data_IF_696533405221
#
_entry.id   IF_696533405221
#
_cell.length_a   1.000
_cell.length_b   1.000
_cell.length_c   1.000
_cell.angle_alpha   90.00
_cell.angle_beta   90.00
_cell.angle_gamma   90.00
#
_symmetry.space_group_name_H-M   'P 1'
#
loop_
_entity.id
_entity.type
_entity.pdbx_description
1 polymer ?
#
# COMPACT_ATOMS: atom_id res chain seq x y z
N UNK A 1 10.54 5.99 25.89
CA UNK A 1 8.94 6.01 24.75
C UNK A 1 9.68 6.90 23.27
N UNK A 2 10.52 7.89 23.33
CA UNK A 2 10.89 8.03 21.76
C UNK A 2 11.56 6.54 21.41
N UNK A 3 12.55 6.03 21.72
CA UNK A 3 13.20 4.32 21.49
C UNK A 3 11.72 3.83 20.56
N UNK A 4 10.32 3.58 21.26
CA UNK A 4 9.26 2.90 20.57
C UNK A 4 8.67 3.32 19.59
N UNK A 5 8.76 4.63 19.48
CA UNK A 5 8.12 5.08 18.09
C UNK A 5 9.23 5.38 16.65
N UNK A 6 10.57 5.62 16.98
CA UNK A 6 11.56 5.38 15.92
C UNK A 6 11.92 3.93 15.95
N UNK A 7 11.76 2.56 16.71
CA UNK A 7 12.03 1.38 16.15
C UNK A 7 10.45 0.92 15.07
N UNK A 8 9.42 1.73 15.85
CA UNK A 8 8.23 1.52 14.92
C UNK A 8 8.03 1.65 13.47
N UNK A 9 9.06 3.32 13.15
CA UNK A 9 9.26 3.62 11.83
C UNK A 9 9.84 3.20 11.03
N UNK A 10 10.93 2.81 11.49
CA UNK A 10 12.49 1.68 11.23
C UNK A 10 11.73 0.19 10.91
N UNK A 11 10.96 -0.28 11.94
CA UNK A 11 10.08 -1.45 11.32
C UNK A 11 9.24 -1.36 10.27
N UNK A 12 8.37 -0.62 10.01
CA UNK A 12 7.47 0.11 8.78
C UNK A 12 8.50 0.04 7.92
N UNK A 13 9.25 0.98 7.39
CA UNK A 13 10.51 1.46 6.55
C UNK A 13 11.34 -0.28 5.96
N UNK A 14 11.74 -1.13 7.22
CA UNK A 14 11.79 -2.25 7.11
C UNK A 14 11.34 -3.45 5.91
N UNK A 15 10.10 -3.46 6.58
CA UNK A 15 8.94 -3.97 5.67
C UNK A 15 8.88 -3.57 4.24
N UNK A 16 8.57 -2.29 4.06
CA UNK A 16 8.22 -1.95 2.79
C UNK A 16 9.46 -2.26 1.45
N UNK A 17 10.95 -2.05 1.93
CA UNK A 17 12.19 -2.57 1.62
C UNK A 17 11.92 -4.14 1.51
N UNK A 18 11.26 -4.91 2.05
CA UNK A 18 11.43 -6.30 2.11
C UNK A 18 10.62 -6.61 0.90
N UNK A 19 9.29 -5.79 1.29
CA UNK A 19 7.87 -6.25 0.13
C UNK A 19 8.51 -6.08 -1.51
N UNK A 20 8.93 -5.03 -1.51
CA UNK A 20 10.03 -4.71 -3.03
C UNK A 20 10.89 -5.33 -3.49
N UNK A 21 12.05 -5.92 -2.68
CA UNK A 21 12.77 -6.77 -2.48
C UNK A 21 11.99 -7.98 -3.26
N UNK A 22 11.39 -8.80 -1.96
CA UNK A 22 10.11 -10.10 -2.47
C UNK A 22 9.41 -10.19 -3.62
N UNK A 23 9.22 -8.87 -3.92
CA UNK A 23 8.89 -8.85 -5.45
C UNK A 23 9.93 -8.80 -7.01
N UNK A 24 10.60 -8.09 -6.44
CA UNK A 24 12.05 -7.79 -7.90
C UNK A 24 12.53 -9.46 -7.30
N UNK A 25 12.41 -9.91 -6.36
CA UNK A 25 12.79 -11.58 -6.81
C UNK A 25 12.04 -12.52 -7.25
N UNK A 26 10.50 -12.39 -7.45
CA UNK A 26 9.58 -12.81 -8.11
C UNK A 26 9.75 -12.31 -9.74
N UNK A 27 10.08 -11.38 -9.91
CA UNK A 27 10.45 -11.61 -11.21
C UNK A 27 11.44 -11.87 -12.21
N UNK A 28 12.35 -12.13 -11.52
CA UNK A 28 13.41 -13.19 -11.51
C UNK A 28 13.77 -14.42 -11.95
N UNK A 29 12.78 -14.58 -10.58
CA UNK A 29 12.12 -16.68 -10.40
C UNK A 29 11.52 -16.46 -11.98
N UNK A 30 10.39 -15.51 -12.12
CA UNK A 30 9.50 -15.38 -13.72
C UNK A 30 10.24 -15.69 -14.66
N UNK A 31 11.36 -15.06 -15.25
CA UNK A 31 11.82 -14.94 -16.38
C UNK A 31 13.18 -16.48 -16.09
N UNK A 32 12.82 -17.05 -14.73
CA UNK A 32 13.97 -18.33 -14.91
C UNK A 32 12.76 -19.99 -15.03
N UNK A 33 11.78 -18.85 -15.03
CA UNK A 33 10.69 -20.00 -15.16
C UNK A 33 10.34 -21.17 -14.31
N UNK A 34 10.54 -20.82 -12.65
CA UNK A 34 11.04 -21.69 -11.98
C UNK A 34 9.66 -21.30 -10.87
N UNK A 35 8.22 -22.24 -11.41
CA UNK A 35 7.04 -21.82 -10.39
C UNK A 35 7.48 -22.15 -9.01
N UNK A 36 7.94 -22.96 -8.25
CA UNK A 36 8.38 -23.27 -7.06
C UNK A 36 8.70 -21.94 -6.18
N UNK A 37 9.85 -21.63 -6.98
CA UNK A 37 10.55 -20.39 -7.02
C UNK A 37 9.78 -19.05 -6.57
N UNK A 38 9.00 -18.85 -8.00
CA UNK A 38 8.07 -17.43 -7.52
C UNK A 38 7.30 -17.74 -6.67
N UNK A 39 6.56 -19.08 -6.16
CA UNK A 39 6.08 -19.23 -5.34
C UNK A 39 6.43 -18.84 -3.68
N UNK A 40 7.86 -18.91 -3.37
CA UNK A 40 8.68 -19.07 -2.22
C UNK A 40 8.50 -17.20 -2.15
N UNK A 41 9.39 -17.03 -3.12
CA UNK A 41 9.49 -14.66 -3.26
C UNK A 41 7.96 -14.52 -3.14
N UNK A 42 7.29 -14.77 -3.79
CA UNK A 42 5.91 -14.27 -3.42
C UNK A 42 5.48 -14.22 -2.25
N UNK A 43 5.35 -15.38 -1.41
CA UNK A 43 5.35 -15.60 0.06
C UNK A 43 6.13 -14.67 1.03
N UNK A 44 7.33 -14.56 0.66
CA UNK A 44 8.02 -13.48 1.05
C UNK A 44 8.06 -12.02 1.01
N UNK A 45 7.60 -11.74 -0.56
CA UNK A 45 7.07 -10.47 -0.24
C UNK A 45 5.79 -10.37 0.30
N UNK A 46 4.52 -10.97 0.28
CA UNK A 46 3.33 -10.90 1.50
C UNK A 46 3.97 -11.24 3.20
N UNK A 47 4.79 -11.85 2.80
CA UNK A 47 5.60 -11.51 4.98
C UNK A 47 5.79 -9.79 4.53
N UNK A 48 6.49 -9.66 3.67
CA UNK A 48 6.97 -7.85 3.91
C UNK A 48 5.35 -6.68 3.82
N UNK A 49 4.34 -7.41 3.25
CA UNK A 49 3.24 -6.35 3.11
C UNK A 49 2.40 -6.80 3.94
N UNK A 50 2.64 -7.29 5.32
CA UNK A 50 1.71 -7.88 6.54
C UNK A 50 2.19 -6.45 6.88
N UNK A 51 2.80 -5.81 7.16
CA UNK A 51 2.79 -4.54 8.40
C UNK A 51 2.32 -3.24 7.28
N UNK A 52 2.12 -3.33 6.42
CA UNK A 52 1.73 -2.44 5.81
C UNK A 52 0.13 -2.36 5.69
N UNK A 53 -0.64 -3.04 5.37
CA UNK A 53 -1.78 -3.43 5.79
C UNK A 53 -2.17 -2.72 6.94
N UNK A 54 -1.55 -3.37 8.30
CA UNK A 54 -1.92 -2.18 9.67
C UNK A 54 -1.80 -0.91 9.31
N UNK A 55 -0.93 -0.81 9.01
CA UNK A 55 -0.13 0.67 8.62
C UNK A 55 -1.14 1.72 7.70
N UNK A 56 -1.98 0.99 6.84
CA UNK A 56 -2.52 2.09 5.97
C UNK A 56 -4.15 2.34 6.97
N UNK A 57 -4.29 1.90 7.59
CA UNK A 57 -5.49 2.08 8.82
C UNK A 57 -4.71 3.32 9.94
N UNK A 58 -3.75 3.15 10.07
CA UNK A 58 -2.81 3.89 11.13
C UNK A 58 -2.54 5.08 10.33
N UNK A 59 -2.22 5.25 9.10
CA UNK A 59 -2.25 6.78 8.28
C UNK A 59 -3.91 7.84 7.96
N UNK A 60 -4.84 6.70 7.72
CA UNK A 60 -6.04 7.32 7.56
C UNK A 60 -6.60 7.81 9.03
N UNK A 61 -6.22 7.10 10.01
CA UNK A 61 -6.28 7.79 11.62
C UNK A 61 -6.00 9.02 12.05
N UNK A 62 -4.09 8.59 11.54
CA UNK A 62 -3.65 9.71 11.61
C UNK A 62 -3.95 11.52 10.95
N UNK A 63 -4.53 10.86 9.54
CA UNK A 63 -5.05 12.12 8.30
C UNK A 63 -6.51 12.29 9.43
N UNK A 64 -7.28 12.11 9.85
CA UNK A 64 -8.26 12.06 10.87
C UNK A 64 -7.93 13.15 12.09
N UNK A 65 -7.07 12.23 12.47
CA UNK A 65 -6.57 13.09 13.81
C UNK A 65 -5.70 14.34 13.36
N UNK A 66 -5.37 14.68 12.06
CA UNK A 66 -4.27 16.30 11.75
C UNK A 66 -5.63 17.11 11.47
N UNK A 67 -6.88 16.67 11.20
CA UNK A 67 -7.84 17.60 10.58
C UNK A 67 -8.96 17.94 12.16
N UNK A 68 -8.78 16.58 13.16
CA UNK A 68 -9.60 17.02 14.04
C UNK A 68 -8.42 18.10 14.98
N UNK A 69 -7.35 18.12 15.10
CA UNK A 69 -6.36 19.09 15.83
C UNK A 69 -6.35 20.83 15.23
N UNK A 70 -6.86 20.69 13.49
CA UNK A 70 -6.44 21.60 12.88
C UNK A 70 -8.26 22.44 12.89
N UNK A 71 -9.03 21.45 12.70
CA UNK A 71 -10.65 22.08 11.96
C UNK A 71 -11.21 22.05 13.50
N UNK A 72 -10.98 21.45 14.53
CA UNK A 72 -11.99 20.52 15.60
C UNK A 72 -13.22 19.51 14.91
N UNK A 73 -13.27 19.24 13.81
CA UNK A 73 -14.20 18.36 13.17
C UNK A 73 -13.64 17.16 13.55
N UNK A 74 -13.85 16.05 14.15
CA UNK A 74 -13.98 14.54 13.60
C UNK A 74 -14.77 14.00 12.13
N UNK A 75 -13.86 13.53 11.25
CA UNK A 75 -14.41 13.00 10.14
C UNK A 75 -13.74 11.87 9.77
N UNK A 76 -13.58 10.54 10.76
CA UNK A 76 -13.21 9.41 11.24
C UNK A 76 -13.67 8.64 10.03
N UNK A 77 -15.27 8.84 10.29
CA UNK A 77 -16.52 8.10 8.89
C UNK A 77 -16.18 8.24 7.24
N UNK A 78 -15.87 9.38 7.20
CA UNK A 78 -16.11 10.29 5.81
C UNK A 78 -14.34 9.69 5.29
N UNK A 79 -13.17 10.00 6.46
CA UNK A 79 -11.88 9.23 5.64
C UNK A 79 -12.22 7.41 5.59
N UNK A 80 -12.72 6.82 6.18
CA UNK A 80 -12.85 5.33 6.05
C UNK A 80 -13.66 5.42 5.22
N UNK A 81 -14.83 5.95 4.76
CA UNK A 81 -16.19 5.93 3.62
C UNK A 81 -14.86 5.94 2.08
N UNK A 82 -14.58 7.57 2.22
CA UNK A 82 -13.83 7.33 0.65
C UNK A 82 -12.58 6.73 0.61
N UNK A 83 -11.75 5.46 1.79
CA UNK A 83 -10.94 4.69 1.77
C UNK A 83 -11.59 3.83 0.78
N UNK A 84 -13.14 3.41 1.38
CA UNK A 84 -13.71 2.31 1.08
C UNK A 84 -14.17 2.19 -0.84
N UNK A 85 -14.85 3.47 -0.64
CA UNK A 85 -14.85 3.93 -2.10
C UNK A 85 -13.49 3.38 -3.05
N UNK A 86 -12.60 4.47 -3.14
CA UNK A 86 -11.11 4.40 -3.36
C UNK A 86 -10.95 3.00 -3.60
N UNK A 87 -11.16 1.95 -2.80
CA UNK A 87 -10.75 0.27 -3.06
C UNK A 87 -11.52 0.13 -4.04
N UNK A 88 -13.22 0.24 -4.37
CA UNK A 88 -14.34 -0.30 -5.18
C UNK A 88 -13.93 0.62 -6.44
N UNK A 89 -13.77 1.52 -6.47
CA UNK A 89 -13.32 2.14 -8.10
C UNK A 89 -11.91 1.77 -8.39
N UNK A 90 -11.00 1.57 -7.39
CA UNK A 90 -9.61 0.80 -7.78
C UNK A 90 -9.48 -0.35 -8.17
N UNK A 91 -10.56 -1.07 -7.47
CA UNK A 91 -10.40 -2.99 -8.11
C UNK A 91 -11.71 -2.74 -9.20
N UNK A 92 -12.84 -2.16 -9.39
CA UNK A 92 -13.34 -2.08 -10.65
C UNK A 92 -12.36 -1.58 -11.97
N UNK A 93 -11.92 -0.35 -12.27
CA UNK A 93 -10.74 -0.29 -13.21
C UNK A 93 -9.63 -1.25 -13.43
N UNK A 94 -9.15 -1.72 -12.07
CA UNK A 94 -8.22 -2.51 -12.48
C UNK A 94 -8.45 -3.66 -12.87
N UNK A 95 -10.03 -4.39 -12.44
CA UNK A 95 -10.06 -5.05 -13.48
C UNK A 95 -10.46 -4.97 -14.87
N UNK A 96 -10.79 -4.15 -15.32
CA UNK A 96 -11.05 -3.10 -16.37
C UNK A 96 -9.95 -3.40 -17.50
N UNK A 97 -8.78 -2.82 -16.94
CA UNK A 97 -7.39 -2.30 -16.85
C UNK A 97 -6.68 -3.86 -17.55
N UNK A 98 -6.92 -5.16 -16.75
CA UNK A 98 -6.70 -6.78 -16.98
C UNK A 98 -7.20 -6.91 -18.37
N UNK A 99 -8.52 -6.82 -18.47
CA UNK A 99 -9.71 -7.53 -19.58
C UNK A 99 -8.79 -6.69 -21.04
N UNK A 100 -8.32 -5.30 -20.93
CA UNK A 100 -8.62 -4.74 -21.86
C UNK A 100 -7.31 -5.00 -22.25
N UNK A 101 -5.86 -5.34 -21.29
CA UNK A 101 -4.58 -5.39 -21.78
C UNK A 101 -4.55 -7.20 -22.51
N UNK A 102 -5.25 -8.08 -21.83
CA UNK A 102 -5.67 -9.18 -22.39
C UNK A 102 -6.03 -9.30 -24.03
N UNK A 103 -6.99 -8.38 -24.10
CA UNK A 103 -7.87 -8.18 -25.43
C UNK A 103 -6.99 -7.79 -26.12
N UNK A 104 -6.34 -6.58 -26.19
CA UNK A 104 -5.09 -6.19 -26.96
C UNK A 104 -3.78 -7.04 -27.20
N UNK A 105 -3.71 -8.08 -26.25
CA UNK A 105 -2.67 -9.49 -26.70
C UNK A 105 -2.96 -9.76 -27.21
N UNK A 106 -4.26 -10.01 -28.14
CA UNK A 106 -4.80 -11.28 -28.87
C UNK A 106 -5.29 -12.41 -27.44
N UNK A 107 -5.67 -12.37 -26.38
CA UNK A 107 -5.93 -13.27 -25.62
C UNK A 107 -7.20 -13.85 -26.16
N UNK A 108 -7.50 -15.46 -26.40
CA UNK A 108 -8.52 -16.02 -26.20
C UNK A 108 -9.01 -17.19 -25.64
N UNK A 109 -10.14 -16.89 -24.55
CA UNK A 109 -10.70 -17.76 -23.76
C UNK A 109 -10.73 -19.34 -23.67
N UNK A 110 -10.69 -19.74 -25.18
CA UNK A 110 -11.51 -20.86 -25.69
C UNK A 110 -10.13 -21.37 -26.43
N UNK A 111 -9.39 -21.12 -26.73
CA UNK A 111 -8.08 -21.55 -27.10
C UNK A 111 -6.94 -22.48 -25.97
N UNK A 112 -6.82 -23.63 -26.70
CA UNK A 112 -5.79 -24.50 -25.98
C UNK A 112 -4.65 -23.58 -26.21
N UNK A 113 -4.25 -23.13 -27.16
CA UNK A 113 -2.82 -22.61 -27.39
C UNK A 113 -3.15 -21.23 -27.05
N UNK A 114 -1.91 -20.02 -26.52
CA UNK A 114 -2.31 -18.92 -26.35
C UNK A 114 -1.24 -18.00 -27.50
N UNK A 115 -1.24 -17.04 -27.95
CA UNK A 115 -0.30 -16.46 -29.04
C UNK A 115 0.80 -15.99 -28.09
N UNK A 116 1.93 -15.77 -28.26
CA UNK A 116 3.08 -15.38 -27.83
C UNK A 116 2.71 -14.05 -27.39
N UNK A 117 2.22 -13.00 -27.77
CA UNK A 117 1.85 -11.97 -27.15
C UNK A 117 0.90 -11.82 -25.76
N UNK A 118 0.28 -12.82 -26.39
CA UNK A 118 -0.91 -12.87 -24.90
C UNK A 118 0.23 -13.61 -23.92
N UNK A 119 0.83 -14.57 -23.87
CA UNK A 119 1.73 -15.33 -22.91
C UNK A 119 2.74 -13.64 -22.18
N UNK A 120 3.39 -13.12 -23.04
CA UNK A 120 3.94 -11.73 -22.70
C UNK A 120 3.51 -10.87 -21.96
N UNK A 121 1.95 -10.41 -22.18
CA UNK A 121 0.90 -9.97 -21.28
C UNK A 121 0.88 -10.30 -20.08
N UNK A 122 0.52 -11.58 -20.28
CA UNK A 122 0.00 -12.37 -18.41
C UNK A 122 1.51 -12.11 -17.81
N UNK A 123 2.68 -12.10 -18.33
CA UNK A 123 4.31 -12.26 -17.60
C UNK A 123 4.10 -10.96 -17.39
N UNK A 124 4.02 -9.96 -18.02
CA UNK A 124 4.02 -8.77 -18.02
C UNK A 124 3.02 -7.82 -16.70
N UNK A 125 2.10 -8.27 -16.70
CA UNK A 125 1.24 -8.15 -15.88
C UNK A 125 1.26 -8.75 -14.33
N UNK A 126 1.56 -10.13 -14.52
CA UNK A 126 1.76 -10.54 -13.09
C UNK A 126 3.09 -10.28 -12.76
N UNK A 127 4.21 -9.69 -13.04
CA UNK A 127 6.02 -9.94 -12.76
C UNK A 127 6.28 -8.29 -12.39
N UNK A 128 5.60 -7.23 -13.59
CA UNK A 128 5.77 -6.35 -13.63
C UNK A 128 4.97 -5.09 -13.23
N UNK A 129 3.72 -5.04 -13.27
CA UNK A 129 2.99 -4.50 -13.08
C UNK A 129 3.03 -4.33 -11.64
N UNK A 130 2.24 -5.58 -10.52
CA UNK A 130 2.84 -5.13 -9.22
C UNK A 130 4.12 -4.28 -8.52
N UNK A 131 4.56 -4.92 -9.03
CA UNK A 131 6.67 -4.17 -9.25
C UNK A 131 6.19 -2.59 -8.50
N UNK A 132 6.19 -2.24 -10.12
CA UNK A 132 5.76 -1.38 -10.17
C UNK A 132 4.58 -0.18 -9.48
N UNK A 133 3.84 -0.57 -9.15
CA UNK A 133 2.38 0.04 -8.12
C UNK A 133 3.22 0.19 -6.33
N UNK A 134 4.08 -1.44 -6.04
CA UNK A 134 4.54 -1.07 -4.94
C UNK A 134 5.93 -0.52 -5.17
N UNK A 135 6.65 0.50 -5.78
CA UNK A 135 7.39 1.15 -5.74
C UNK A 135 6.69 2.56 -5.84
N UNK A 136 5.60 3.16 -6.56
CA UNK A 136 4.40 4.24 -6.43
C UNK A 136 4.33 4.17 -5.47
N UNK A 137 3.58 3.25 -4.31
CA UNK A 137 3.17 3.32 -3.00
C UNK A 137 4.46 3.75 -2.14
N UNK A 138 5.53 2.97 -2.25
CA UNK A 138 6.59 3.37 -1.04
C UNK A 138 6.75 4.75 -1.41
N UNK A 139 6.75 5.15 -2.96
CA UNK A 139 7.33 6.40 -2.96
C UNK A 139 6.21 7.75 -2.61
N UNK A 140 5.09 7.51 -2.94
CA UNK A 140 4.22 8.22 -2.25
C UNK A 140 3.77 8.41 -0.85
N UNK A 141 3.97 7.09 0.29
CA UNK A 141 3.85 6.99 1.30
C UNK A 141 5.69 7.93 2.07
N UNK A 142 6.50 7.43 1.50
CA UNK A 142 7.60 8.11 1.75
C UNK A 142 7.69 9.93 2.30
N UNK A 143 6.20 10.05 1.21
CA UNK A 143 6.14 11.71 1.35
C UNK A 143 5.16 12.32 2.03
N UNK A 144 4.77 11.23 2.77
CA UNK A 144 3.97 11.61 3.68
C UNK A 144 4.54 11.73 5.28
N UNK A 145 4.58 12.77 5.77
CA UNK A 145 5.01 13.49 7.09
C UNK A 145 3.42 13.59 7.82
N UNK A 146 2.26 13.34 7.81
CA UNK A 146 1.59 13.58 8.84
C UNK A 146 1.66 12.82 10.13
N UNK A 147 2.60 12.05 10.24
CA UNK A 147 2.96 11.83 12.02
C UNK A 147 3.68 12.97 12.60
N UNK A 148 4.45 13.16 11.85
CA UNK A 148 5.20 14.36 12.70
C UNK A 148 4.57 15.72 12.74
N UNK A 149 3.61 15.68 11.54
CA UNK A 149 2.83 17.36 12.04
C UNK A 149 1.59 17.20 12.74
N UNK A 150 1.27 16.03 13.27
CA UNK A 150 0.45 15.71 14.03
C UNK A 150 1.15 15.62 15.26
N UNK A 151 2.38 15.13 15.89
CA UNK A 151 3.42 15.68 16.99
C UNK A 151 3.82 16.81 17.72
N UNK A 152 3.79 17.53 16.20
CA UNK A 152 3.88 19.30 16.57
C UNK A 152 2.91 20.01 16.81
N UNK A 153 1.74 19.50 16.42
CA UNK A 153 0.27 20.10 16.76
C UNK A 153 0.28 19.78 18.09
N UNK A 154 0.05 18.37 18.51
CA UNK A 154 0.06 18.08 20.03
C UNK A 154 0.90 18.87 20.92
N UNK A 155 2.24 18.99 20.84
CA UNK A 155 3.17 19.57 21.46
C UNK A 155 2.73 20.90 21.58
N UNK A 156 2.20 21.35 20.67
CA UNK A 156 2.05 22.98 20.42
C UNK A 156 0.31 23.51 21.13
N UNK A 157 -0.29 22.00 21.44
CA UNK A 157 -1.82 22.56 22.29
C UNK A 157 -1.12 22.02 24.05
N UNK A 158 0.02 21.47 23.84
CA UNK A 158 0.38 20.46 25.39
C UNK A 158 -0.31 19.09 25.42
N UNK A 159 -0.89 18.67 24.36
CA UNK A 159 -1.27 17.21 24.64
C UNK A 159 -0.30 16.27 24.50
N UNK A 160 0.09 15.17 25.25
CA UNK A 160 0.77 14.09 25.28
C UNK A 160 0.63 13.51 24.02
N UNK A 161 1.91 12.74 23.19
CA UNK A 161 2.06 12.59 21.73
C UNK A 161 1.45 11.40 21.71
N UNK A 162 1.26 10.26 22.76
CA UNK A 162 0.52 9.02 22.57
C UNK A 162 -0.91 8.98 23.57
N UNK A 163 -2.05 10.58 23.39
CA UNK A 163 -2.95 10.56 23.88
C UNK A 163 -3.62 10.76 22.77
N UNK A 164 -5.02 9.94 22.89
CA UNK A 164 -6.26 10.43 22.19
C UNK A 164 -7.10 11.59 22.31
N UNK A 165 -6.83 12.36 21.31
CA UNK A 165 -6.93 13.28 21.51
C UNK A 165 -8.54 13.68 21.57
N UNK A 166 -9.32 13.93 22.43
CA UNK A 166 -10.74 14.09 22.90
C UNK A 166 -11.30 15.72 22.14
N UNK A 167 -12.47 15.99 22.99
CA UNK A 167 -13.51 17.60 22.62
C UNK A 167 -13.25 18.11 23.20
N UNK A 168 -12.33 17.83 24.71
CA UNK A 168 -11.92 18.26 26.13
C UNK A 168 -10.49 19.21 25.83
N UNK A 169 -9.61 18.70 24.75
CA UNK A 169 -8.28 18.99 24.39
C UNK A 169 -7.97 20.28 23.42
N UNK A 170 -9.22 20.56 23.05
CA UNK A 170 -9.31 21.53 22.08
C UNK A 170 -10.04 22.63 22.52
N UNK A 171 -10.27 22.85 23.95
CA UNK A 171 -11.20 24.31 24.49
C UNK A 171 -10.06 25.35 25.11
#
# INVERSE_FOLDING_TARGET
RKESSAASDVYKRQGYVLAVIGRALVVVAGYMGSVPLMMAFTALAALGQGPWQGDMNAVIASCSEYTYLTQGKRIDGTMYSCTSLGVKIGGGIGTAVVGWMLEFSGYVGTNATQPQSALDMMQFMYLWLPLIFDVLIMFALSRMNVEDANKKLKAEKGIAADEVTDASDIN
#
